data_IF_788570795455
#
_entry.id   IF_788570795455
#
_cell.length_a   1.000
_cell.length_b   1.000
_cell.length_c   1.000
_cell.angle_alpha   90.00
_cell.angle_beta   90.00
_cell.angle_gamma   90.00
#
_symmetry.space_group_name_H-M   'P 1'
#
loop_
_entity.id
_entity.type
_entity.pdbx_description
1 polymer ?
#
# COMPACT_ATOMS: atom_id res chain seq x y z
N UNK A 1 16.10 -16.73 2.49
CA UNK A 1 14.69 -17.04 1.74
C UNK A 1 13.78 -17.08 0.44
N UNK A 2 12.50 -18.06 1.18
CA UNK A 2 12.79 -18.63 -0.70
C UNK A 2 11.50 -17.55 -1.72
N UNK A 3 12.00 -17.00 -2.69
CA UNK A 3 11.36 -15.79 -3.22
C UNK A 3 10.05 -15.39 -3.34
N UNK A 4 9.37 -16.80 -3.02
CA UNK A 4 7.97 -16.45 -3.23
C UNK A 4 7.33 -16.59 -1.70
N UNK A 5 7.71 -16.73 -0.61
CA UNK A 5 7.88 -16.08 1.03
C UNK A 5 7.59 -14.43 0.78
N UNK A 6 9.13 -13.99 0.30
CA UNK A 6 8.99 -12.74 -0.03
C UNK A 6 7.97 -12.05 -0.93
N UNK A 7 7.93 -12.27 -2.32
CA UNK A 7 6.52 -11.81 -2.50
C UNK A 7 5.14 -12.09 -2.09
N UNK A 8 4.49 -12.91 -0.94
CA UNK A 8 3.47 -13.04 -0.02
C UNK A 8 3.35 -12.10 0.86
N UNK A 9 4.53 -11.66 1.75
CA UNK A 9 5.00 -11.33 2.70
C UNK A 9 4.76 -9.79 2.47
N UNK A 10 5.42 -9.02 1.30
CA UNK A 10 5.28 -8.20 0.49
C UNK A 10 3.69 -7.72 0.16
N UNK A 11 2.84 -8.71 -0.61
CA UNK A 11 1.50 -8.68 -0.47
C UNK A 11 0.56 -8.10 0.71
N UNK A 12 0.63 -9.04 1.61
CA UNK A 12 0.35 -8.94 2.75
C UNK A 12 0.84 -7.45 3.42
N UNK A 13 1.95 -7.42 3.58
CA UNK A 13 2.14 -5.84 4.03
C UNK A 13 1.73 -4.70 3.33
N UNK A 14 1.69 -4.87 1.87
CA UNK A 14 0.59 -3.70 1.38
C UNK A 14 -0.51 -3.57 1.82
N UNK A 15 -1.25 -4.80 1.77
CA UNK A 15 -2.76 -4.82 2.53
C UNK A 15 -3.41 -4.36 3.66
N UNK A 16 -2.23 -4.66 4.28
CA UNK A 16 -1.98 -4.10 5.89
C UNK A 16 -2.03 -2.55 5.62
N UNK A 17 -0.55 -2.09 5.15
CA UNK A 17 -0.48 -0.45 4.98
C UNK A 17 -2.01 0.11 4.13
N UNK A 18 -2.17 -0.36 3.10
CA UNK A 18 -3.68 -0.26 2.91
C UNK A 18 -4.85 0.27 3.61
N UNK A 19 -5.17 -1.19 4.47
CA UNK A 19 -6.19 -0.73 5.62
C UNK A 19 -5.69 0.05 6.48
N UNK A 20 -4.81 0.28 7.25
CA UNK A 20 -4.01 1.29 7.91
C UNK A 20 -4.00 2.78 7.08
N UNK A 21 -3.57 3.10 6.41
CA UNK A 21 -4.14 4.46 5.25
C UNK A 21 -5.89 4.65 5.23
N UNK A 22 -6.66 3.27 4.90
CA UNK A 22 -8.26 3.81 4.77
C UNK A 22 -8.23 4.35 5.81
N UNK A 23 -8.12 3.40 7.10
CA UNK A 23 -8.70 3.99 8.54
C UNK A 23 -7.89 5.58 9.36
N UNK A 24 -6.96 5.50 8.56
CA UNK A 24 -6.22 7.04 9.66
C UNK A 24 -5.94 7.99 8.67
N UNK A 25 -6.02 8.45 7.47
CA UNK A 25 -6.19 8.99 6.65
C UNK A 25 -7.48 10.17 6.67
N UNK A 26 -8.98 8.91 6.12
CA UNK A 26 -10.19 10.18 6.61
C UNK A 26 -10.44 10.64 8.65
N UNK A 27 -9.58 10.32 9.08
CA UNK A 27 -9.78 10.63 10.87
C UNK A 27 -8.40 11.91 10.70
N UNK A 28 -7.57 11.76 10.02
CA UNK A 28 -6.60 13.61 9.44
C UNK A 28 -7.14 14.51 8.89
N UNK A 29 -7.58 14.29 7.68
CA UNK A 29 -8.41 15.06 6.94
C UNK A 29 -9.55 15.99 6.87
N UNK A 30 -10.52 15.42 8.23
CA UNK A 30 -11.97 15.73 8.44
C UNK A 30 -13.18 15.48 7.45
N UNK A 31 -14.41 15.45 8.41
CA UNK A 31 -15.35 14.96 7.49
C UNK A 31 -15.80 15.90 6.30
N UNK A 32 -15.15 17.48 5.94
CA UNK A 32 -15.71 17.72 5.06
C UNK A 32 -14.88 16.97 3.50
N UNK A 33 -13.61 16.47 3.97
CA UNK A 33 -12.97 16.19 2.43
C UNK A 33 -12.55 14.15 2.60
N UNK A 34 -13.11 13.67 3.50
CA UNK A 34 -13.49 12.45 3.18
C UNK A 34 -13.17 11.40 2.18
N UNK A 35 -13.94 11.88 1.07
CA UNK A 35 -14.16 11.36 -0.09
C UNK A 35 -12.84 11.35 -0.29
N UNK A 36 -11.76 12.75 -0.67
CA UNK A 36 -10.58 12.74 -0.75
C UNK A 36 -9.56 12.14 -0.64
N UNK A 37 -9.94 12.04 0.66
CA UNK A 37 -8.60 10.80 1.95
C UNK A 37 -8.33 9.89 0.95
N UNK A 38 -10.06 8.65 1.10
CA UNK A 38 -10.21 7.46 0.61
C UNK A 38 -9.60 7.61 -0.79
N UNK A 39 -9.45 8.87 -2.31
CA UNK A 39 -8.46 8.77 -3.27
C UNK A 39 -7.05 8.77 -2.99
N UNK A 40 -7.01 9.69 -1.94
CA UNK A 40 -4.99 9.90 -1.36
C UNK A 40 -4.70 8.27 -0.88
N UNK A 41 -5.29 7.68 0.06
CA UNK A 41 -4.75 6.36 0.53
C UNK A 41 -5.06 5.62 -0.80
N UNK A 42 -6.10 5.22 -1.69
CA UNK A 42 -5.53 4.83 -2.79
C UNK A 42 -4.55 5.08 -3.78
N UNK A 43 -4.17 6.54 -4.12
CA UNK A 43 -2.49 7.00 -4.94
C UNK A 43 -1.84 5.96 -4.10
N UNK A 44 -1.79 6.74 -3.12
CA UNK A 44 -0.52 6.12 -2.13
C UNK A 44 0.31 4.36 -2.08
N UNK A 45 -1.51 3.94 -2.11
CA UNK A 45 -1.27 2.20 -1.87
C UNK A 45 -0.63 1.79 -3.63
N UNK A 46 -1.25 2.17 -4.60
CA UNK A 46 -1.11 1.77 -5.68
C UNK A 46 0.61 2.11 -6.12
N UNK A 47 1.31 3.13 -5.68
CA UNK A 47 2.33 3.65 -5.63
C UNK A 47 3.34 2.88 -5.18
N UNK A 48 3.09 2.53 -3.70
CA UNK A 48 3.21 1.74 -2.31
C UNK A 48 3.86 0.01 -3.15
N UNK A 49 2.72 0.11 -3.87
CA UNK A 49 2.83 -1.59 -4.46
C UNK A 49 3.75 -1.40 -5.86
N UNK A 50 3.47 -0.70 -6.47
CA UNK A 50 4.17 -0.33 -7.67
C UNK A 50 5.73 -0.54 -7.69
N UNK A 51 6.32 0.55 -6.45
CA UNK A 51 7.55 0.14 -6.23
C UNK A 51 8.17 -1.26 -5.11
N UNK A 52 7.15 -1.92 -4.46
CA UNK A 52 7.71 -3.23 -3.90
C UNK A 52 7.37 -4.18 -5.04
N UNK A 53 6.71 -4.09 -6.03
CA UNK A 53 6.13 -5.06 -7.33
C UNK A 53 8.05 -4.83 -8.06
N UNK A 54 8.70 -3.73 -8.40
CA UNK A 54 9.47 -3.35 -9.02
C UNK A 54 10.61 -3.87 -8.03
N UNK A 55 10.60 -3.92 -6.93
CA UNK A 55 12.07 -4.23 -6.32
C UNK A 55 12.46 -5.47 -6.16
N UNK A 56 11.12 -6.39 -5.99
CA UNK A 56 11.05 -7.55 -6.36
C UNK A 56 11.38 -7.97 -7.69
N UNK A 57 11.27 -7.49 -8.68
CA UNK A 57 11.30 -8.11 -9.80
C UNK A 57 13.28 -7.71 -10.26
N UNK A 58 13.50 -6.70 -9.66
CA UNK A 58 14.99 -6.47 -9.43
C UNK A 58 15.77 -7.37 -8.67
N UNK A 59 15.01 -8.33 -7.91
CA UNK A 59 16.14 -8.94 -6.95
C UNK A 59 15.75 -10.08 -7.72
N UNK A 60 14.99 -10.59 -8.66
CA UNK A 60 14.73 -12.43 -9.39
C UNK A 60 15.26 -12.16 -10.64
N UNK A 61 15.86 -10.71 -11.24
CA UNK A 61 16.52 -10.92 -11.95
C UNK A 61 17.76 -10.46 -12.27
#
# INVERSE_FOLDING_TARGET
MNLRVLEVLVAVGCLALFIVLLVTLPKLMGEAMQGLAYVVALIIFIAVLSIAGYLIDKKVA
#
